data_IF_058143806951
#
_entry.id   IF_058143806951
#
_cell.length_a   1.000
_cell.length_b   1.000
_cell.length_c   1.000
_cell.angle_alpha   90.00
_cell.angle_beta   90.00
_cell.angle_gamma   90.00
#
_symmetry.space_group_name_H-M   'P 1'
#
loop_
_entity.id
_entity.type
_entity.pdbx_description
1 polymer ?
#
# COMPACT_ATOMS: atom_id res chain seq x y z
N UNK A 1 -25.58 13.51 -19.85
CA UNK A 1 -24.34 14.04 -18.90
C UNK A 1 -24.61 14.26 -18.16
N UNK A 2 -25.12 13.29 -17.19
CA UNK A 2 -25.32 12.82 -15.56
C UNK A 2 -23.51 12.98 -15.02
N UNK A 3 -23.47 13.99 -14.33
CA UNK A 3 -22.29 14.05 -13.28
C UNK A 3 -22.54 13.31 -12.46
N UNK A 4 -21.71 12.03 -12.28
CA UNK A 4 -21.70 10.97 -11.61
C UNK A 4 -21.38 11.66 -10.76
N UNK A 5 -22.32 11.78 -9.26
CA UNK A 5 -21.70 12.76 -8.16
C UNK A 5 -21.39 11.28 -7.37
N UNK A 6 -20.02 10.54 -7.79
CA UNK A 6 -19.43 10.16 -6.92
C UNK A 6 -18.79 9.84 -5.59
N UNK A 7 -19.37 9.29 -4.91
CA UNK A 7 -19.47 9.55 -3.40
C UNK A 7 -18.01 9.85 -2.65
N UNK A 8 -17.78 10.47 -1.81
CA UNK A 8 -16.72 11.53 -1.54
C UNK A 8 -15.64 10.22 -0.55
N UNK A 9 -14.05 11.19 -0.96
CA UNK A 9 -12.94 9.46 -1.11
C UNK A 9 -13.06 9.87 0.94
N UNK A 10 -12.90 8.77 1.62
CA UNK A 10 -12.53 8.65 3.01
C UNK A 10 -11.23 7.82 3.66
N UNK A 11 -10.45 8.58 3.27
CA UNK A 11 -9.08 8.09 3.68
C UNK A 11 -8.56 8.91 4.74
N UNK A 12 -8.19 8.29 5.65
CA UNK A 12 -8.01 8.73 7.23
C UNK A 12 -5.80 8.89 7.11
N UNK A 13 -5.80 10.40 7.14
CA UNK A 13 -4.80 10.61 7.16
C UNK A 13 -4.15 11.40 8.63
N UNK A 14 -3.12 10.95 9.11
CA UNK A 14 -2.88 12.00 10.66
C UNK A 14 -2.73 13.62 10.07
N UNK A 15 -2.87 14.21 11.34
CA UNK A 15 -2.46 15.62 11.18
C UNK A 15 -0.91 15.52 11.27
N UNK A 16 -0.65 16.62 10.27
CA UNK A 16 0.56 16.90 10.25
C UNK A 16 1.02 18.46 11.19
N UNK A 17 1.38 17.58 12.95
CA UNK A 17 1.32 18.46 13.84
C UNK A 17 3.03 18.87 14.18
N UNK A 18 3.59 18.30 13.75
CA UNK A 18 5.59 18.80 13.85
C UNK A 18 5.65 19.50 12.75
N UNK A 19 6.30 20.51 13.22
CA UNK A 19 7.13 21.10 12.54
C UNK A 19 8.65 20.85 12.39
N UNK A 20 9.30 19.88 12.94
CA UNK A 20 10.47 19.57 13.14
C UNK A 20 10.86 18.07 12.95
N UNK A 21 11.73 17.46 12.41
CA UNK A 21 11.91 15.98 12.41
C UNK A 21 13.21 15.80 12.69
N UNK A 22 13.37 14.47 13.58
CA UNK A 22 14.46 14.38 14.85
C UNK A 22 15.53 13.59 13.88
N UNK A 23 15.55 12.77 12.93
CA UNK A 23 16.73 12.06 12.44
C UNK A 23 17.65 12.55 11.56
N UNK A 24 17.33 13.35 10.32
CA UNK A 24 18.27 13.38 9.05
C UNK A 24 17.23 14.99 8.50
N UNK A 25 17.97 15.95 7.62
CA UNK A 25 17.28 16.89 6.97
C UNK A 25 16.24 16.30 5.99
N UNK A 26 15.01 16.74 6.13
CA UNK A 26 14.11 16.24 5.00
C UNK A 26 14.22 16.68 3.58
N UNK A 27 15.84 15.93 2.78
CA UNK A 27 15.55 15.70 1.58
C UNK A 27 15.62 14.66 1.48
N UNK A 28 15.68 14.10 -0.16
CA UNK A 28 16.12 12.67 -0.85
C UNK A 28 17.48 12.54 -0.25
N UNK A 29 18.15 13.56 -0.89
CA UNK A 29 19.72 12.78 -0.46
C UNK A 29 20.26 12.53 0.85
N UNK A 30 19.89 13.41 1.97
CA UNK A 30 20.29 12.94 3.28
C UNK A 30 19.09 11.67 3.49
N UNK A 31 18.29 11.82 3.28
CA UNK A 31 17.23 10.41 3.35
C UNK A 31 18.42 9.22 3.01
N UNK A 32 18.70 9.40 1.69
CA UNK A 32 19.47 8.17 0.91
C UNK A 32 20.73 8.28 1.72
N UNK A 33 21.33 9.34 2.26
CA UNK A 33 22.82 8.85 3.10
C UNK A 33 22.47 8.25 4.40
N UNK A 34 21.18 8.63 5.30
CA UNK A 34 20.97 7.99 6.38
C UNK A 34 21.03 6.64 6.24
N UNK A 35 20.04 6.34 4.85
CA UNK A 35 19.18 4.76 4.40
C UNK A 35 20.84 3.88 4.49
N UNK A 36 21.95 4.70 3.66
CA UNK A 36 23.04 3.86 3.79
C UNK A 36 23.90 3.52 4.76
N UNK A 37 23.42 4.12 5.76
CA UNK A 37 23.77 3.31 7.51
C UNK A 37 23.24 2.70 8.19
N UNK A 38 22.37 2.16 7.69
CA UNK A 38 21.13 1.05 8.17
C UNK A 38 21.87 -0.20 7.93
N UNK A 39 21.62 -1.30 9.47
CA UNK A 39 22.48 -2.09 9.94
C UNK A 39 21.71 -3.31 8.86
N UNK A 40 22.83 -3.98 7.70
CA UNK A 40 22.45 -4.88 6.81
C UNK A 40 21.83 -6.06 7.00
N UNK A 41 22.88 -6.19 8.59
CA UNK A 41 22.61 -8.29 9.17
C UNK A 41 21.33 -8.04 10.11
N UNK A 42 20.48 -7.20 10.62
CA UNK A 42 19.16 -7.24 11.23
C UNK A 42 18.13 -6.26 11.03
N UNK A 43 17.24 -7.28 9.88
CA UNK A 43 16.02 -7.09 9.34
C UNK A 43 15.08 -6.50 10.40
N UNK A 44 14.76 -6.68 11.49
CA UNK A 44 14.59 -6.50 12.63
C UNK A 44 14.74 -4.98 13.37
N UNK A 45 15.72 -4.75 13.20
CA UNK A 45 16.53 -3.37 13.66
C UNK A 45 15.87 -2.28 13.42
N UNK A 46 16.58 -2.90 11.59
CA UNK A 46 15.96 -1.76 10.23
C UNK A 46 14.57 -1.34 10.36
N UNK A 47 13.60 -2.42 10.36
CA UNK A 47 12.06 -2.27 10.74
C UNK A 47 11.75 -1.04 11.98
N UNK A 48 12.18 -1.83 12.87
CA UNK A 48 11.77 -0.71 14.09
C UNK A 48 12.08 0.58 14.15
N UNK A 49 13.29 0.76 13.35
CA UNK A 49 14.12 2.14 13.49
C UNK A 49 13.30 2.59 11.92
N UNK A 50 12.76 2.04 10.84
CA UNK A 50 11.68 2.62 10.36
C UNK A 50 10.09 2.66 10.61
N UNK A 51 10.01 2.10 11.72
CA UNK A 51 8.47 2.38 12.08
C UNK A 51 8.70 3.73 13.08
N UNK A 52 9.79 3.91 13.28
CA UNK A 52 9.74 5.37 14.60
C UNK A 52 9.53 6.63 13.56
N UNK A 53 10.76 6.38 12.06
CA UNK A 53 11.08 7.59 11.21
C UNK A 53 9.73 7.83 10.32
N UNK A 54 9.26 6.67 9.76
CA UNK A 54 8.17 6.48 9.61
C UNK A 54 6.68 7.65 10.25
N UNK A 55 6.74 7.23 11.22
CA UNK A 55 5.64 7.39 12.12
C UNK A 55 5.96 8.83 12.65
N UNK A 56 6.69 9.60 12.78
CA UNK A 56 7.49 11.07 12.56
C UNK A 56 7.22 11.78 11.32
N UNK A 57 7.37 11.04 10.53
CA UNK A 57 7.27 11.80 8.94
C UNK A 57 6.00 12.16 9.03
N UNK A 58 5.25 10.86 9.14
CA UNK A 58 3.76 11.23 8.54
C UNK A 58 2.85 12.18 10.13
N UNK A 59 3.48 12.78 10.65
CA UNK A 59 3.29 13.58 11.72
C UNK A 59 3.85 15.46 11.29
N UNK A 60 4.98 15.23 10.13
CA UNK A 60 5.39 16.55 9.86
C UNK A 60 4.79 17.18 8.68
N UNK A 61 5.06 18.51 8.51
CA UNK A 61 4.61 19.55 7.48
C UNK A 61 6.03 19.17 6.18
N UNK A 62 5.50 18.53 5.47
CA UNK A 62 6.42 18.54 4.36
C UNK A 62 5.90 18.79 2.79
N UNK A 63 6.27 19.29 1.77
CA UNK A 63 5.57 19.27 0.56
C UNK A 63 5.97 17.98 0.13
N UNK A 64 4.77 17.25 -0.82
CA UNK A 64 4.86 16.10 -1.18
C UNK A 64 5.45 15.71 -2.00
N UNK A 65 6.31 16.13 -3.11
CA UNK A 65 7.33 16.08 -3.58
C UNK A 65 8.84 15.87 -3.22
N UNK A 66 9.07 16.62 -1.96
CA UNK A 66 9.80 16.28 -0.92
C UNK A 66 10.03 14.73 0.22
N UNK A 67 8.84 14.90 0.46
CA UNK A 67 7.91 13.60 1.55
C UNK A 67 8.15 12.23 0.30
N UNK A 68 8.02 12.65 -1.04
CA UNK A 68 8.06 11.68 -1.99
C UNK A 68 9.64 11.40 -2.07
N UNK A 69 10.02 12.24 -2.19
CA UNK A 69 11.77 11.67 -2.63
C UNK A 69 12.32 11.07 -1.08
N UNK A 70 11.63 11.87 0.51
CA UNK A 70 12.39 10.80 1.30
C UNK A 70 12.38 9.28 1.19
N UNK A 71 10.67 9.19 1.07
CA UNK A 71 10.39 7.74 0.86
C UNK A 71 11.02 6.72 0.24
N UNK A 72 11.27 7.40 -1.35
CA UNK A 72 11.78 6.59 -2.45
C UNK A 72 12.99 6.15 -1.93
N UNK A 73 13.77 6.85 -1.70
CA UNK A 73 15.42 6.54 -0.61
C UNK A 73 15.51 5.47 0.21
N UNK A 74 14.12 5.34 1.16
CA UNK A 74 13.97 4.46 2.14
C UNK A 74 13.68 3.12 1.81
N UNK A 75 12.81 3.14 0.69
CA UNK A 75 12.09 2.03 0.01
C UNK A 75 12.68 0.86 -0.20
N UNK A 76 13.75 0.58 -0.51
CA UNK A 76 14.88 -0.29 -0.78
C UNK A 76 15.10 -1.10 0.47
N UNK A 77 15.43 -0.41 1.47
CA UNK A 77 16.02 -0.65 3.03
C UNK A 77 14.54 -1.58 3.75
N UNK A 78 13.05 -1.08 3.61
CA UNK A 78 11.65 -0.97 3.83
C UNK A 78 11.43 -2.46 3.38
N UNK A 79 11.78 -2.89 2.12
CA UNK A 79 11.34 -4.01 1.04
C UNK A 79 11.94 -4.89 1.43
N UNK A 80 13.75 -5.30 1.43
CA UNK A 80 14.44 -6.29 1.99
C UNK A 80 14.18 -6.13 3.91
N UNK A 81 13.40 -5.45 4.09
CA UNK A 81 13.55 -5.52 6.13
C UNK A 81 12.12 -6.38 6.32
N UNK A 82 10.82 -5.99 5.07
CA UNK A 82 9.67 -6.47 5.01
C UNK A 82 9.95 -8.13 4.77
N UNK A 83 10.42 -8.54 3.26
CA UNK A 83 10.82 -9.40 2.46
C UNK A 83 11.62 -10.32 3.72
N UNK A 84 12.75 -9.95 4.80
CA UNK A 84 13.56 -11.36 5.61
C UNK A 84 12.40 -11.46 6.82
N UNK A 85 11.72 -10.14 7.05
CA UNK A 85 11.00 -10.70 8.63
C UNK A 85 9.33 -11.60 8.27
N UNK A 86 9.34 -11.25 6.66
CA UNK A 86 8.09 -12.35 6.12
C UNK A 86 8.50 -13.71 6.16
N UNK A 87 9.85 -14.38 6.11
CA UNK A 87 10.68 -15.40 5.79
C UNK A 87 10.39 -16.31 7.14
N UNK A 88 10.40 -15.26 7.88
CA UNK A 88 10.40 -15.41 9.50
C UNK A 88 9.23 -16.00 10.14
N UNK A 89 8.11 -15.63 9.33
CA UNK A 89 6.86 -15.68 9.75
C UNK A 89 6.24 -16.98 8.75
N UNK A 90 6.49 -17.28 7.47
CA UNK A 90 5.96 -18.95 7.00
C UNK A 90 6.20 -19.67 7.30
N UNK A 91 5.49 -20.46 7.18
CA UNK A 91 5.62 -22.34 8.26
C UNK A 91 5.96 -21.97 9.56
N UNK A 92 4.82 -21.02 10.47
CA UNK A 92 5.17 -21.34 11.88
C UNK A 92 3.75 -21.85 12.20
N UNK A 93 3.40 -22.58 13.26
CA UNK A 93 2.48 -24.01 13.85
C UNK A 93 1.13 -22.02 14.06
N UNK A 94 -0.16 -22.84 14.00
CA UNK A 94 -1.28 -22.21 13.69
C UNK A 94 -1.03 -20.78 14.99
N UNK A 95 -1.14 -21.41 15.99
CA UNK A 95 -0.85 -20.73 17.19
C UNK A 95 0.70 -20.45 17.16
N UNK A 96 1.09 -18.82 16.65
CA UNK A 96 2.23 -18.35 16.00
C UNK A 96 2.93 -18.29 17.57
N UNK A 97 4.24 -18.48 17.82
CA UNK A 97 5.10 -18.24 19.22
C UNK A 97 5.32 -17.02 19.28
N UNK A 98 5.87 -16.08 20.10
CA UNK A 98 5.66 -14.78 20.43
C UNK A 98 7.04 -14.32 19.79
N UNK A 99 7.76 -14.37 19.34
CA UNK A 99 8.93 -13.88 18.50
C UNK A 99 8.60 -13.57 17.10
N UNK A 100 7.90 -14.71 16.10
CA UNK A 100 7.45 -14.83 14.90
C UNK A 100 6.08 -14.00 14.56
N UNK A 101 5.12 -13.88 15.93
CA UNK A 101 4.08 -13.14 16.00
C UNK A 101 4.55 -11.34 16.52
N UNK A 102 5.41 -10.94 17.23
CA UNK A 102 6.06 -9.80 16.99
C UNK A 102 6.95 -9.69 15.90
N UNK A 103 6.95 -10.12 14.87
CA UNK A 103 7.85 -9.71 13.64
C UNK A 103 7.08 -9.84 12.33
N UNK A 104 5.44 -9.81 12.48
CA UNK A 104 4.35 -10.35 11.84
C UNK A 104 3.53 -8.68 12.06
N UNK A 105 3.63 -8.54 13.44
CA UNK A 105 3.36 -7.30 13.88
C UNK A 105 4.01 -5.55 13.53
N UNK A 106 5.47 -6.33 13.55
CA UNK A 106 5.96 -5.29 13.05
C UNK A 106 6.22 -4.65 11.58
N UNK A 107 6.04 -5.98 10.95
CA UNK A 107 6.22 -5.59 9.31
C UNK A 107 4.47 -5.29 9.36
N UNK A 108 3.66 -5.58 9.75
CA UNK A 108 2.17 -4.86 9.77
C UNK A 108 2.53 -3.30 10.00
N UNK A 109 2.98 -3.06 10.92
CA UNK A 109 3.00 -1.83 11.31
C UNK A 109 3.82 -1.15 10.34
N UNK A 110 4.97 -1.36 10.08
CA UNK A 110 6.16 -0.41 8.97
C UNK A 110 5.16 -0.85 7.61
N UNK A 111 4.46 -1.68 7.10
CA UNK A 111 3.70 -1.36 5.77
C UNK A 111 2.70 -0.28 6.10
N UNK A 112 1.61 -0.35 7.02
CA UNK A 112 0.75 0.53 7.54
C UNK A 112 1.19 2.25 7.18
N UNK A 113 2.38 2.22 8.30
CA UNK A 113 3.63 3.45 8.18
C UNK A 113 3.76 4.37 6.97
N UNK A 114 4.22 3.07 5.98
CA UNK A 114 5.08 3.75 4.78
C UNK A 114 3.77 4.11 3.72
N UNK A 115 2.34 3.15 3.73
CA UNK A 115 1.24 2.96 3.32
C UNK A 115 0.50 4.68 3.53
N UNK A 116 0.39 5.10 4.73
CA UNK A 116 -0.34 6.29 5.41
C UNK A 116 1.33 7.33 4.47
N UNK A 117 2.18 7.42 4.69
CA UNK A 117 3.31 8.28 3.96
C UNK A 117 2.98 8.77 2.77
N UNK A 118 2.93 7.53 1.53
CA UNK A 118 2.23 7.95 -0.17
C UNK A 118 0.86 8.15 0.36
N UNK A 119 0.10 7.84 0.98
CA UNK A 119 -1.32 8.50 1.11
C UNK A 119 -0.95 10.22 0.80
N UNK A 120 -0.13 10.33 2.04
CA UNK A 120 -0.24 11.90 2.40
C UNK A 120 0.52 12.64 0.96
N UNK A 121 1.47 11.95 0.58
CA UNK A 121 2.01 12.64 -0.37
C UNK A 121 1.03 12.35 -2.09
N UNK A 122 -0.30 11.82 -2.51
CA UNK A 122 -1.35 11.64 -3.05
C UNK A 122 -1.95 12.70 -2.84
N UNK A 123 -2.60 12.97 -1.31
CA UNK A 123 -3.56 13.97 -1.13
C UNK A 123 -3.31 14.84 -1.11
N UNK A 124 -1.64 15.77 -0.94
CA UNK A 124 -1.22 16.89 -0.84
C UNK A 124 -0.49 17.39 -2.11
N UNK A 125 -0.03 16.57 -2.88
CA UNK A 125 -0.13 16.42 -4.29
C UNK A 125 -1.41 17.26 -5.41
N UNK A 126 -2.53 16.63 -5.26
CA UNK A 126 -3.74 16.99 -5.48
C UNK A 126 -4.45 18.04 -4.90
N UNK A 127 -4.20 18.69 -3.56
CA UNK A 127 -4.19 20.02 -2.46
C UNK A 127 -3.69 20.82 -3.12
N UNK A 128 -2.11 20.93 -3.39
CA UNK A 128 -1.22 22.10 -3.95
C UNK A 128 -0.64 21.83 -5.11
N UNK A 129 -1.41 21.13 -6.21
CA UNK A 129 -1.09 21.24 -7.42
C UNK A 129 -1.08 22.32 -8.11
N UNK A 130 -1.34 23.38 -8.12
CA UNK A 130 -0.81 24.83 -8.54
C UNK A 130 0.38 25.34 -8.12
N UNK A 131 0.88 24.77 -6.86
CA UNK A 131 2.37 25.34 -6.11
C UNK A 131 3.36 24.34 -6.37
N UNK A 132 3.13 23.05 -7.11
CA UNK A 132 4.30 22.31 -7.39
C UNK A 132 4.98 22.65 -8.79
N UNK A 133 6.43 23.09 -8.05
CA UNK A 133 7.42 23.55 -9.53
C UNK A 133 8.58 22.31 -9.74
N UNK A 134 8.62 22.17 -11.06
CA UNK A 134 9.74 20.99 -11.74
C UNK A 134 9.42 19.70 -11.70
N UNK A 135 8.28 19.59 -11.16
CA UNK A 135 7.44 18.13 -10.93
C UNK A 135 5.74 18.16 -11.33
N UNK A 136 5.67 16.79 -12.20
CA UNK A 136 4.30 16.58 -12.45
C UNK A 136 3.44 16.24 -11.60
N UNK A 137 2.24 16.83 -10.74
CA UNK A 137 1.41 16.91 -9.91
C UNK A 137 0.73 15.48 -10.56
N UNK A 138 0.33 14.76 -11.60
CA UNK A 138 -0.90 13.98 -11.94
C UNK A 138 0.35 12.45 -11.72
N UNK A 139 1.91 12.70 -12.03
CA UNK A 139 2.67 11.76 -12.26
C UNK A 139 2.97 11.50 -10.70
N UNK A 140 3.15 12.92 -9.87
CA UNK A 140 3.24 12.40 -8.71
C UNK A 140 2.04 11.62 -7.67
N UNK A 141 1.47 11.85 -7.83
CA UNK A 141 0.04 11.91 -7.88
C UNK A 141 -0.13 9.93 -7.62
N UNK A 142 -0.11 9.69 -9.03
CA UNK A 142 -0.40 8.28 -9.69
C UNK A 142 0.49 7.48 -8.82
N UNK A 143 2.10 7.31 -8.94
CA UNK A 143 3.41 7.02 -8.56
C UNK A 143 3.16 6.59 -6.88
N UNK A 144 2.39 7.64 -6.48
CA UNK A 144 2.17 7.69 -4.38
C UNK A 144 0.96 6.74 -4.35
N UNK A 145 0.14 6.75 -5.50
CA UNK A 145 -1.37 6.18 -4.81
C UNK A 145 -0.75 4.49 -5.55
N UNK A 146 -0.53 4.39 -6.02
CA UNK A 146 0.40 2.97 -6.95
C UNK A 146 1.28 2.45 -5.47
N UNK A 147 2.00 2.81 -5.07
CA UNK A 147 2.51 2.67 -3.64
C UNK A 147 2.10 2.19 -2.37
N UNK A 148 1.38 3.69 -2.28
CA UNK A 148 0.28 2.92 -1.08
C UNK A 148 -0.80 1.90 -1.52
N UNK A 149 -1.45 1.70 -2.25
CA UNK A 149 -2.13 0.44 -3.02
C UNK A 149 -1.13 -0.92 -3.19
N UNK A 150 0.05 -0.75 -3.15
CA UNK A 150 0.75 -1.77 -3.06
C UNK A 150 0.93 -2.44 -1.74
N UNK A 151 1.49 -1.02 -0.93
CA UNK A 151 2.03 -1.52 0.68
C UNK A 151 0.80 -2.09 1.36
N UNK A 152 -0.74 -1.65 1.07
CA UNK A 152 -1.84 -1.89 1.36
C UNK A 152 -2.39 -3.39 1.29
N UNK A 153 -1.88 -3.80 -0.14
CA UNK A 153 -2.40 -5.23 -0.98
C UNK A 153 -1.24 -5.93 0.28
N UNK A 154 0.00 -5.64 0.50
CA UNK A 154 0.81 -6.28 1.26
C UNK A 154 0.29 -6.59 2.52
N UNK A 155 0.07 -5.60 3.30
CA UNK A 155 -1.17 -6.11 4.48
C UNK A 155 -2.27 -6.74 4.64
N UNK A 156 -3.02 -6.93 3.91
CA UNK A 156 -4.12 -8.08 3.20
C UNK A 156 -3.49 -9.00 2.84
N UNK A 157 -2.62 -9.24 2.32
CA UNK A 157 -1.62 -10.24 1.65
C UNK A 157 -1.43 -11.25 2.93
N UNK A 158 -1.12 -10.36 3.66
CA UNK A 158 0.01 -11.21 5.00
C UNK A 158 -0.55 -11.79 5.92
N UNK A 159 -1.94 -10.88 5.84
CA UNK A 159 -3.10 -11.95 6.91
C UNK A 159 -3.81 -12.97 6.23
N UNK A 160 -4.09 -13.07 4.56
CA UNK A 160 -4.36 -14.59 3.92
C UNK A 160 -3.14 -15.35 4.35
N UNK A 161 -1.95 -14.57 4.51
CA UNK A 161 -0.75 -15.90 4.28
C UNK A 161 -0.74 -16.33 5.48
N UNK A 162 -1.04 -15.38 7.00
CA UNK A 162 -0.92 -16.09 8.42
C UNK A 162 -2.07 -16.71 8.72
N UNK A 163 -3.57 -17.00 8.14
CA UNK A 163 -4.80 -17.52 8.15
C UNK A 163 -5.82 -16.31 9.11
N UNK A 164 -5.46 -15.22 9.63
CA UNK A 164 -5.58 -14.33 10.53
C UNK A 164 -6.81 -13.52 9.79
N UNK A 165 -7.84 -13.32 10.56
CA UNK A 165 -8.92 -12.40 10.69
C UNK A 165 -8.58 -11.45 9.85
N UNK A 166 -9.15 -10.61 8.78
CA UNK A 166 -8.83 -9.14 8.00
C UNK A 166 -8.35 -7.97 9.11
N UNK A 167 -7.67 -7.37 8.77
CA UNK A 167 -7.39 -6.39 10.05
C UNK A 167 -8.50 -5.14 9.57
N UNK A 168 -8.90 -4.08 10.48
CA UNK A 168 -9.51 -3.25 10.46
C UNK A 168 -9.29 -2.49 9.49
N UNK A 169 -10.38 -1.54 8.29
CA UNK A 169 -10.35 -0.91 7.62
C UNK A 169 -8.82 -1.01 6.24
N UNK A 170 -8.01 -2.46 6.25
CA UNK A 170 -7.52 -2.37 5.36
C UNK A 170 -7.68 -2.41 3.77
N UNK A 171 -9.35 -3.24 4.26
CA UNK A 171 -10.24 -3.21 2.19
C UNK A 171 -10.68 -1.87 2.15
N UNK A 172 -11.09 -1.38 3.57
CA UNK A 172 -11.90 0.24 2.92
C UNK A 172 -10.68 1.30 3.04
N UNK A 173 -9.51 1.25 3.15
CA UNK A 173 -8.27 1.78 2.60
C UNK A 173 -7.94 1.84 1.37
N UNK A 174 -7.59 0.59 0.70
CA UNK A 174 -7.40 -0.09 -0.34
C UNK A 174 -8.23 0.68 -1.46
N UNK A 175 -9.47 0.74 -1.42
CA UNK A 175 -10.80 0.96 -2.09
C UNK A 175 -10.62 2.53 -2.39
N UNK A 176 -10.73 3.03 -1.30
CA UNK A 176 -10.22 4.86 -1.12
C UNK A 176 -9.41 5.41 -1.90
N UNK A 177 -8.44 4.59 -2.19
CA UNK A 177 -6.74 4.86 -2.93
C UNK A 177 -7.28 4.88 -4.29
N UNK A 178 -7.98 3.63 -4.54
CA UNK A 178 -8.21 3.04 -5.92
C UNK A 178 -9.40 4.29 -6.15
N UNK A 179 -10.26 4.44 -5.46
CA UNK A 179 -11.15 5.45 -5.92
C UNK A 179 -10.50 6.55 -5.82
N UNK A 180 -9.81 7.15 -5.25
CA UNK A 180 -8.80 8.69 -5.35
C UNK A 180 -8.43 8.09 -6.90
N UNK A 181 -7.98 7.43 -7.29
CA UNK A 181 -6.58 7.50 -8.35
C UNK A 181 -7.57 7.71 -9.92
N UNK A 182 -9.05 7.06 -9.59
CA UNK A 182 -10.16 6.83 -10.66
C UNK A 182 -10.89 8.28 -11.09
N UNK A 183 -10.93 8.78 -9.39
CA UNK A 183 -11.81 10.32 -9.88
C UNK A 183 -10.61 11.47 -11.17
N UNK A 184 -9.15 10.97 -10.50
CA UNK A 184 -8.54 11.52 -11.41
C UNK A 184 -7.66 11.29 -12.41
N UNK A 185 -8.66 9.96 -12.98
CA UNK A 185 -8.09 9.82 -13.98
C UNK A 185 -6.86 8.82 -13.55
N UNK A 186 -6.46 8.71 -13.13
CA UNK A 186 -4.88 7.81 -12.80
C UNK A 186 -4.59 6.23 -13.26
N UNK A 187 -6.27 6.05 -12.90
CA UNK A 187 -5.80 3.97 -12.90
C UNK A 187 -4.85 3.16 -13.64
N UNK A 188 -5.13 3.83 -14.86
CA UNK A 188 -4.29 2.62 -15.84
C UNK A 188 -3.13 3.59 -16.79
N UNK A 189 -2.19 4.76 -15.83
CA UNK A 189 -1.66 5.21 -16.27
C UNK A 189 -0.06 3.86 -15.69
N UNK A 190 0.73 4.20 -16.63
CA UNK A 190 2.09 3.32 -16.80
C UNK A 190 2.80 4.02 -15.46
N UNK A 191 2.85 2.94 -14.07
CA UNK A 191 4.08 3.25 -13.43
C UNK A 191 5.02 2.15 -13.23
N UNK A 192 6.43 2.76 -13.59
CA UNK A 192 7.49 1.82 -13.00
C UNK A 192 7.88 1.69 -11.90
N UNK A 193 7.72 0.64 -10.64
CA UNK A 193 7.37 0.68 -9.78
C UNK A 193 8.95 0.66 -9.43
N UNK A 194 9.96 -0.10 -10.11
CA UNK A 194 11.48 -0.30 -9.97
C UNK A 194 11.64 -1.67 -9.22
N UNK A 195 11.16 -2.34 -8.84
CA UNK A 195 10.99 -3.66 -8.14
C UNK A 195 10.29 -4.31 -8.49
N UNK A 196 9.15 -4.31 -8.60
CA UNK A 196 7.73 -4.99 -9.78
C UNK A 196 7.74 -4.93 -10.74
N UNK A 197 8.33 -4.06 -11.77
CA UNK A 197 8.52 -3.66 -13.25
C UNK A 197 7.09 -2.87 -13.28
N UNK A 198 6.74 -2.66 -14.43
CA UNK A 198 6.56 -1.74 -14.86
C UNK A 198 4.28 -2.30 -14.74
N UNK A 199 3.63 -1.31 -14.25
CA UNK A 199 2.02 -1.63 -13.64
C UNK A 199 1.83 -0.45 -13.96
N UNK A 200 -0.07 -0.84 -13.14
CA UNK A 200 -0.85 0.58 -12.86
C UNK A 200 -1.30 0.64 -11.82
N UNK A 201 -2.41 1.61 -11.34
CA UNK A 201 -2.70 1.59 -10.14
C UNK A 201 -4.06 0.56 -9.75
N UNK A 202 -4.91 0.20 -10.91
CA UNK A 202 -5.67 -0.44 -11.34
C UNK A 202 -5.30 -1.55 -11.24
N UNK A 203 -4.07 -2.63 -11.87
CA UNK A 203 -3.57 -3.90 -11.78
C UNK A 203 -2.97 -4.53 -10.56
N UNK A 204 -2.57 -3.07 -9.42
CA UNK A 204 -2.24 -3.03 -8.18
C UNK A 204 -3.23 -3.16 -7.49
N UNK A 205 -4.21 -2.65 -7.51
CA UNK A 205 -5.83 -2.92 -6.77
C UNK A 205 -6.24 -4.14 -7.06
N UNK A 206 -5.90 -4.59 -8.55
CA UNK A 206 -7.07 -5.80 -8.81
C UNK A 206 -6.24 -6.93 -8.02
N UNK A 207 -4.93 -6.83 -8.00
CA UNK A 207 -3.88 -7.67 -7.26
C UNK A 207 -4.95 -8.84 -5.98
N UNK A 208 -4.50 -8.06 -4.94
CA UNK A 208 -5.23 -8.39 -3.54
C UNK A 208 -6.99 -8.94 -4.01
N UNK A 209 -7.46 -8.04 -4.36
CA UNK A 209 -8.88 -8.74 -4.75
C UNK A 209 -9.10 -10.02 -5.60
N UNK A 210 -8.13 -10.18 -6.92
CA UNK A 210 -8.54 -11.49 -7.37
C UNK A 210 -7.69 -12.48 -6.36
N UNK A 211 -6.53 -12.26 -5.61
CA UNK A 211 -6.66 -13.18 -4.91
C UNK A 211 -7.36 -14.12 -3.95
N UNK A 212 -8.25 -12.92 -3.01
CA UNK A 212 -9.17 -13.06 -2.06
C UNK A 212 -10.19 -13.69 -2.63
N UNK A 213 -11.09 -13.72 -3.91
CA UNK A 213 -11.71 -14.50 -5.09
C UNK A 213 -11.07 -16.03 -4.52
N UNK A 214 -10.17 -16.38 -4.52
CA UNK A 214 -9.32 -17.63 -4.64
C UNK A 214 -9.57 -18.71 -3.70
N UNK A 215 -10.26 -18.17 -2.47
CA UNK A 215 -10.56 -18.58 -0.98
C UNK A 215 -8.88 -18.81 -0.16
N UNK A 216 -8.51 -17.83 0.21
CA UNK A 216 -7.05 -17.63 0.40
C UNK A 216 -6.72 -19.03 1.81
N UNK A 217 -8.05 -19.22 2.80
CA UNK A 217 -7.67 -20.18 3.58
C UNK A 217 -7.64 -21.60 3.48
N UNK A 218 -8.20 -21.81 2.02
CA UNK A 218 -7.86 -23.11 1.49
C UNK A 218 -7.12 -23.58 0.74
N UNK A 219 -5.99 -22.31 0.84
CA UNK A 219 -4.32 -22.85 -0.35
C UNK A 219 -3.70 -22.47 0.88
N UNK A 220 -2.69 -23.46 0.22
CA UNK A 220 -1.35 -23.74 1.13
C UNK A 220 -0.50 -22.02 1.17
N UNK A 221 0.37 -21.32 2.23
CA UNK A 221 1.14 -20.79 2.13
C UNK A 221 2.45 -20.14 0.87
N UNK A 222 2.60 -21.60 0.77
CA UNK A 222 3.70 -21.14 -0.59
C UNK A 222 2.63 -20.95 -2.08
N UNK A 223 1.93 -21.17 -2.08
CA UNK A 223 0.51 -21.41 -3.31
C UNK A 223 0.37 -19.82 -3.27
N UNK A 224 -0.08 -19.33 -2.12
CA UNK A 224 -0.30 -18.28 -1.87
C UNK A 224 0.64 -16.97 -2.43
N UNK A 225 1.72 -17.25 -2.19
CA UNK A 225 2.87 -16.39 -2.66
C UNK A 225 2.93 -16.42 -4.28
N UNK A 226 3.08 -17.41 -4.29
CA UNK A 226 3.28 -17.72 -6.00
C UNK A 226 2.11 -17.05 -6.79
N UNK A 227 0.67 -17.75 -6.45
CA UNK A 227 -0.82 -16.21 -7.06
C UNK A 227 -0.31 -14.81 -6.72
N UNK A 228 -0.11 -14.63 -5.53
CA UNK A 228 -0.17 -13.08 -5.41
C UNK A 228 1.54 -12.66 -6.59
N UNK A 229 1.93 -12.83 -6.49
CA UNK A 229 3.04 -12.66 -7.26
C UNK A 229 2.58 -12.77 -8.92
N UNK A 230 2.18 -13.67 -9.18
CA UNK A 230 1.61 -13.99 -10.69
C UNK A 230 0.28 -12.87 -10.59
N UNK A 231 -0.82 -12.81 -9.86
CA UNK A 231 -1.41 -12.08 -9.95
C UNK A 231 -1.34 -10.28 -10.25
N UNK A 232 0.09 -9.74 -10.06
CA UNK A 232 0.39 -8.77 -10.34
C UNK A 232 0.06 -8.87 -11.71
N UNK A 233 1.23 -9.58 -12.65
CA UNK A 233 1.14 -9.56 -14.04
C UNK A 233 -0.22 -10.06 -14.65
N UNK A 234 -0.84 -10.95 -14.20
CA UNK A 234 -2.41 -11.18 -14.98
C UNK A 234 -3.40 -10.42 -14.15
N UNK A 235 -3.39 -9.71 -13.84
CA UNK A 235 -4.28 -8.46 -12.85
C UNK A 235 -5.01 -7.91 -14.36
N UNK A 236 -3.95 -7.13 -14.77
CA UNK A 236 -4.21 -6.55 -16.54
C UNK A 236 -5.84 -7.11 -17.20
N UNK A 237 -5.82 -8.77 -17.26
CA UNK A 237 -6.35 -9.24 -18.25
C UNK A 237 -7.84 -9.20 -17.23
N UNK A 238 -8.10 -9.00 -15.79
CA UNK A 238 -9.18 -8.64 -15.36
C UNK A 238 -9.68 -7.22 -15.99
N UNK A 239 -11.07 -7.01 -16.32
CA UNK A 239 -11.90 -5.95 -16.49
C UNK A 239 -12.51 -5.75 -15.50
N UNK A 240 -12.78 -3.99 -14.94
CA UNK A 240 -13.49 -3.63 -14.27
C UNK A 240 -15.35 -3.01 -15.16
N UNK A 241 -16.56 -3.44 -14.31
CA UNK A 241 -17.48 -2.98 -15.24
C UNK A 241 -18.41 -2.06 -13.77
N UNK A 242 -19.42 -1.31 -14.50
CA UNK A 242 -20.53 -0.62 -13.62
C UNK A 242 -21.29 -1.73 -14.32
N UNK A 243 -21.13 -3.17 -14.73
CA UNK A 243 -22.29 -3.52 -15.79
C UNK A 243 -22.88 -4.64 -14.28
N UNK A 244 -24.15 -5.25 -14.30
CA UNK A 244 -24.94 -6.11 -13.58
C UNK A 244 -24.36 -7.70 -13.98
N UNK A 245 -24.02 -8.03 -14.76
CA UNK A 245 -23.59 -9.13 -15.69
C UNK A 245 -22.08 -9.66 -15.17
N UNK A 246 -21.14 -9.04 -14.07
CA UNK A 246 -19.80 -9.40 -13.81
C UNK A 246 -20.60 -10.08 -12.44
N UNK A 247 -18.98 -11.31 -12.76
CA UNK A 247 -19.03 -12.15 -11.66
C UNK A 247 -18.83 -12.28 -10.11
N UNK A 248 -17.91 -11.17 -9.76
CA UNK A 248 -17.77 -10.20 -8.86
C UNK A 248 -18.06 -8.70 -8.59
N UNK A 249 -18.88 -8.71 -7.51
CA UNK A 249 -19.27 -7.11 -7.07
C UNK A 249 -18.10 -6.52 -6.23
N UNK A 250 -17.48 -4.92 -6.05
CA UNK A 250 -16.93 -4.63 -4.77
C UNK A 250 -17.74 -3.68 -4.67
N UNK A 251 -17.94 -3.60 -3.39
CA UNK A 251 -18.12 -2.05 -2.66
C UNK A 251 -17.18 -1.27 -2.56
N UNK A 252 -17.03 -0.23 -3.27
CA UNK A 252 -15.77 0.46 -2.65
C UNK A 252 -15.91 1.29 -1.53
N UNK A 253 -17.10 1.80 -0.89
CA UNK A 253 -17.44 2.20 0.61
C UNK A 253 -16.92 1.05 1.91
N UNK A 254 -17.17 -0.34 1.44
CA UNK A 254 -17.27 -1.33 2.47
C UNK A 254 -15.82 -1.08 3.06
N UNK A 255 -15.54 -2.31 3.82
CA UNK A 255 -14.46 -3.16 4.81
C UNK A 255 -14.38 -4.02 4.11
N UNK A 256 -14.62 -4.75 2.69
CA UNK A 256 -14.89 -6.05 2.59
C UNK A 256 -13.91 -6.27 1.31
N UNK A 257 -13.61 -7.58 0.86
CA UNK A 257 -12.96 -8.14 0.00
C UNK A 257 -14.38 -8.48 -1.25
N UNK A 258 -14.15 -8.25 -2.63
CA UNK A 258 -15.03 -8.50 -3.36
C UNK A 258 -16.11 -9.85 -3.00
N UNK A 259 -17.02 -9.81 -3.18
CA UNK A 259 -18.37 -10.66 -3.13
C UNK A 259 -18.89 -11.07 -4.39
N UNK A 260 -19.55 -12.36 -4.34
CA UNK A 260 -19.97 -12.70 -5.62
C UNK A 260 -21.26 -11.63 -6.00
N UNK A 261 -21.47 -11.52 -7.71
CA UNK A 261 -22.35 -10.27 -7.92
C UNK A 261 -23.81 -10.96 -7.50
N UNK A 262 -24.53 -11.74 -7.06
CA UNK A 262 -26.08 -13.07 -7.50
C UNK A 262 -25.74 -13.38 -6.19
N UNK A 263 -25.16 -13.00 -5.29
CA UNK A 263 -25.60 -13.31 -4.13
C UNK A 263 -26.65 -12.28 -3.12
N UNK A 264 -27.09 -12.95 -2.35
CA UNK A 264 -28.42 -12.32 -1.66
C UNK A 264 -28.37 -11.15 -0.86
N UNK A 265 -26.87 -10.31 -1.32
CA UNK A 265 -26.64 -8.94 0.19
C UNK A 265 -26.37 -8.16 -0.92
N UNK A 266 -25.99 -8.08 -2.16
CA UNK A 266 -27.35 -6.99 -3.49
C UNK A 266 -28.14 -7.11 -3.94
#
# INVERSE_FOLDING_TARGET
MTVTDKAPVKLRIPRQDLTTFSHFPLTGADAAEWASGLPVTSAREVAQTLVIILGELNRVVLPAAERYAVLEAIRPNMNVAVASLSRKVINQPLVMPDEPRQLAELSDQLLGLASTAYTLVAVHALRDRDTLVGVNPARLMCEALQRAIDLTAGKIFQHFLLYQPGENRAWQTLHQLYHLAERQHLTRLRVDDGHEGITTVQATWLRPLLLSCCKPNQVRQGDLIAMFRCLLEWGGEAETSEDEEALFAVDIDADQPPTYAKSPRF
#
